data_IF_139645631183
#
_entry.id   IF_139645631183
#
_cell.length_a   1.000
_cell.length_b   1.000
_cell.length_c   1.000
_cell.angle_alpha   90.00
_cell.angle_beta   90.00
_cell.angle_gamma   90.00
#
_symmetry.space_group_name_H-M   'P 1'
#
loop_
_entity.id
_entity.type
_entity.pdbx_description
1 polymer ?
#
# COMPACT_ATOMS: atom_id res chain seq x y z
N UNK A 1 -3.82 1.62 -18.32
CA UNK A 1 -3.34 2.97 -17.42
C UNK A 1 -5.29 3.22 -17.17
N UNK A 2 -5.83 3.60 -15.91
CA UNK A 2 -6.95 3.77 -15.63
C UNK A 2 -7.10 5.34 -15.94
N UNK A 3 -6.24 6.09 -15.68
CA UNK A 3 -5.98 7.27 -15.96
C UNK A 3 -5.32 8.07 -16.63
N UNK A 4 -5.29 9.64 -16.82
CA UNK A 4 -4.72 9.88 -17.67
C UNK A 4 -4.30 11.69 -17.49
N UNK A 5 -4.00 12.02 -18.01
CA UNK A 5 -3.72 13.90 -18.12
C UNK A 5 -4.24 14.65 -19.30
N UNK A 6 -5.65 15.48 -19.07
CA UNK A 6 -6.06 15.95 -19.99
C UNK A 6 -4.93 17.39 -20.46
N UNK A 7 -5.64 17.72 -21.28
CA UNK A 7 -4.29 19.15 -21.91
C UNK A 7 -4.48 20.45 -21.29
N UNK A 8 -5.16 20.39 -20.60
CA UNK A 8 -5.10 21.68 -19.44
C UNK A 8 -4.69 20.76 -18.29
N UNK A 9 -3.68 19.89 -18.31
CA UNK A 9 -3.04 19.46 -16.56
C UNK A 9 -4.17 18.45 -16.15
N UNK A 10 -5.56 18.10 -15.99
CA UNK A 10 -6.47 18.22 -15.09
C UNK A 10 -6.11 16.11 -15.33
N UNK A 11 -6.65 15.55 -14.28
CA UNK A 11 -6.20 13.73 -14.44
C UNK A 11 -7.55 13.50 -14.61
N UNK A 12 -8.06 12.22 -15.50
CA UNK A 12 -9.74 11.77 -15.69
C UNK A 12 -8.61 10.59 -15.87
N UNK A 13 -9.86 10.17 -14.67
CA UNK A 13 -10.54 8.45 -14.79
C UNK A 13 -10.80 8.00 -16.62
N UNK A 14 -10.60 6.79 -16.46
CA UNK A 14 -11.09 6.19 -17.82
C UNK A 14 -12.19 5.97 -17.98
N UNK A 15 -12.98 5.91 -16.34
CA UNK A 15 -15.04 5.38 -16.64
C UNK A 15 -15.48 6.78 -16.57
N UNK A 16 -15.00 8.31 -16.92
CA UNK A 16 -15.50 9.10 -16.84
C UNK A 16 -15.03 10.20 -17.85
N UNK A 17 -13.85 9.74 -18.95
CA UNK A 17 -13.95 10.23 -19.90
C UNK A 17 -14.41 9.91 -21.18
N UNK A 18 -14.96 11.26 -21.99
CA UNK A 18 -15.67 11.11 -23.59
C UNK A 18 -14.38 12.30 -23.87
N UNK A 19 -14.80 11.35 -25.24
CA UNK A 19 -14.12 12.21 -26.17
C UNK A 19 -14.53 13.49 -26.52
N UNK A 20 -15.83 13.90 -26.49
CA UNK A 20 -16.60 15.13 -26.96
C UNK A 20 -16.22 16.09 -26.11
N UNK A 21 -16.42 15.75 -24.96
CA UNK A 21 -16.02 17.32 -23.55
C UNK A 21 -14.50 17.14 -23.63
N UNK A 22 -13.46 16.22 -23.25
CA UNK A 22 -12.44 16.03 -22.79
C UNK A 22 -11.14 16.30 -23.89
N UNK A 23 -11.72 15.97 -25.39
CA UNK A 23 -11.04 15.67 -26.78
C UNK A 23 -10.04 15.00 -26.63
N UNK A 24 -9.27 14.64 -27.79
CA UNK A 24 -8.15 13.60 -28.52
C UNK A 24 -7.12 13.43 -27.84
N UNK A 25 -6.80 14.37 -27.09
CA UNK A 25 -5.21 15.20 -27.23
C UNK A 25 -4.98 14.53 -25.41
N UNK A 26 -5.16 13.68 -25.03
CA UNK A 26 -4.36 12.91 -23.57
C UNK A 26 -3.23 12.45 -23.90
N UNK A 27 -2.67 12.34 -22.54
CA UNK A 27 -1.10 11.64 -21.90
C UNK A 27 -1.18 11.04 -21.13
N UNK A 28 -0.61 10.50 -20.82
CA UNK A 28 0.46 9.35 -19.80
C UNK A 28 -0.21 10.46 -18.40
N UNK A 29 -0.22 10.24 -17.18
CA UNK A 29 0.06 10.72 -16.08
C UNK A 29 0.92 11.02 -14.84
N UNK A 30 2.22 10.31 -15.86
CA UNK A 30 3.09 9.92 -14.98
C UNK A 30 3.93 11.33 -15.55
N UNK A 31 4.16 12.38 -14.14
CA UNK A 31 5.29 13.94 -15.02
C UNK A 31 6.42 13.45 -15.91
N UNK A 32 7.37 12.31 -15.64
CA UNK A 32 8.19 11.45 -15.93
C UNK A 32 8.23 11.35 -17.30
N UNK A 33 6.68 11.20 -17.90
CA UNK A 33 6.12 10.90 -18.78
C UNK A 33 5.74 11.37 -19.91
N UNK A 34 4.98 11.99 -19.77
CA UNK A 34 3.75 12.80 -20.56
C UNK A 34 3.43 12.25 -22.12
N UNK A 35 3.94 10.87 -22.34
CA UNK A 35 3.68 10.29 -23.48
C UNK A 35 2.09 10.43 -24.16
N UNK A 36 1.65 11.05 -25.31
CA UNK A 36 0.34 10.36 -25.92
C UNK A 36 -0.20 9.23 -25.69
N UNK A 37 -1.53 9.28 -25.05
CA UNK A 37 -2.29 8.15 -24.92
C UNK A 37 -3.47 7.42 -25.65
N UNK A 38 -4.06 6.90 -25.92
CA UNK A 38 -5.32 6.71 -26.58
C UNK A 38 -6.29 5.91 -25.71
N UNK A 39 -7.50 6.54 -25.26
CA UNK A 39 -8.88 6.05 -24.91
C UNK A 39 -9.06 4.42 -25.80
N UNK A 40 -9.13 3.59 -24.60
CA UNK A 40 -9.97 2.28 -25.05
C UNK A 40 -11.57 2.14 -24.44
N UNK A 41 -12.19 2.09 -25.00
CA UNK A 41 -13.75 1.79 -24.38
C UNK A 41 -13.73 0.67 -23.82
N UNK A 42 -14.38 0.33 -22.80
CA UNK A 42 -14.94 -0.28 -21.94
C UNK A 42 -15.28 -2.14 -22.67
N UNK A 43 -15.29 -3.27 -22.44
CA UNK A 43 -16.28 -3.97 -23.48
C UNK A 43 -16.61 -4.96 -22.27
N UNK A 44 -17.63 -5.78 -21.93
CA UNK A 44 -18.27 -6.80 -21.27
C UNK A 44 -17.13 -7.51 -20.22
N UNK A 45 -16.03 -7.66 -21.10
CA UNK A 45 -15.07 -8.29 -20.40
C UNK A 45 -13.92 -7.17 -19.92
N UNK A 46 -14.42 -6.03 -20.24
CA UNK A 46 -12.84 -5.36 -20.12
C UNK A 46 -13.38 -3.72 -19.67
N UNK A 47 -12.50 -3.33 -18.76
CA UNK A 47 -12.90 -2.25 -18.04
C UNK A 47 -12.00 -1.36 -19.02
N UNK A 48 -12.55 0.30 -19.18
CA UNK A 48 -12.28 1.18 -20.15
C UNK A 48 -10.86 1.43 -19.12
N UNK A 49 -9.86 1.77 -20.78
CA UNK A 49 -8.61 2.23 -20.12
C UNK A 49 -7.86 2.87 -21.17
N UNK A 50 -6.79 3.43 -20.44
CA UNK A 50 -5.81 4.13 -21.05
C UNK A 50 -4.40 3.36 -21.98
N UNK A 51 -3.67 3.15 -22.97
CA UNK A 51 -2.70 2.72 -23.55
C UNK A 51 -2.11 3.49 -24.18
N UNK A 52 -1.00 3.18 -24.64
CA UNK A 52 -0.15 3.96 -26.07
C UNK A 52 0.03 2.87 -26.51
N UNK A 53 -0.01 3.99 -28.25
CA UNK A 53 0.23 3.64 -29.37
C UNK A 53 1.48 2.40 -29.33
N UNK A 54 2.34 2.35 -28.95
CA UNK A 54 3.77 1.76 -29.09
C UNK A 54 4.46 2.14 -30.11
N UNK A 55 4.45 3.12 -30.50
CA UNK A 55 5.13 3.88 -31.98
C UNK A 55 5.47 5.25 -31.53
N UNK A 56 6.72 5.24 -31.87
CA UNK A 56 7.44 7.07 -31.88
C UNK A 56 7.26 7.45 -30.75
N UNK A 57 6.58 8.61 -30.01
CA UNK A 57 6.38 9.66 -29.16
C UNK A 57 5.42 9.12 -28.00
N UNK A 58 4.26 7.72 -28.78
CA UNK A 58 3.45 7.34 -27.68
C UNK A 58 4.87 5.94 -27.51
N UNK A 59 5.37 5.86 -26.69
CA UNK A 59 6.16 5.26 -26.16
C UNK A 59 6.40 5.30 -24.85
N UNK A 60 6.07 4.74 -23.52
CA UNK A 60 6.20 5.17 -22.45
C UNK A 60 7.89 5.04 -22.18
N UNK A 61 8.51 6.42 -21.45
CA UNK A 61 10.00 6.41 -21.14
C UNK A 61 9.83 5.37 -19.86
N UNK A 62 11.45 4.95 -19.95
CA UNK A 62 11.80 3.97 -19.07
C UNK A 62 11.97 4.41 -17.60
N UNK A 63 11.59 5.19 -17.21
CA UNK A 63 11.16 6.02 -15.80
C UNK A 63 9.38 6.34 -15.09
N UNK A 64 8.44 5.26 -16.49
CA UNK A 64 7.67 5.70 -16.59
C UNK A 64 7.07 4.62 -15.30
N UNK A 65 5.82 5.18 -14.49
CA UNK A 65 5.29 3.87 -14.12
C UNK A 65 4.59 2.49 -14.51
N UNK A 66 4.44 3.54 -15.72
CA UNK A 66 3.84 1.96 -16.58
C UNK A 66 4.31 2.07 -17.67
N UNK A 67 5.90 1.63 -17.48
CA UNK A 67 6.75 1.65 -18.39
C UNK A 67 7.04 0.06 -18.72
N UNK A 68 6.88 -0.39 -17.89
CA UNK A 68 7.29 -1.75 -17.20
C UNK A 68 6.81 -2.49 -15.47
N UNK A 69 7.16 -2.95 -15.02
CA UNK A 69 6.29 -3.81 -13.86
C UNK A 69 7.49 -3.03 -12.67
N UNK A 70 6.91 -2.61 -12.02
CA UNK A 70 7.78 -2.29 -11.27
C UNK A 70 7.52 -3.00 -9.35
N UNK A 71 8.70 -2.89 -8.75
CA UNK A 71 8.73 -3.43 -7.82
C UNK A 71 8.04 -2.85 -6.58
N UNK A 72 7.72 -3.64 -5.44
CA UNK A 72 7.60 -2.85 -4.16
C UNK A 72 7.65 -1.48 -4.20
N UNK A 73 9.03 -1.50 -3.66
CA UNK A 73 8.85 0.19 -3.35
C UNK A 73 9.42 1.02 -4.74
N UNK A 74 9.57 0.94 -5.69
CA UNK A 74 9.04 1.87 -6.75
C UNK A 74 7.53 1.75 -7.17
N UNK A 75 6.42 1.04 -6.44
CA UNK A 75 5.22 1.18 -7.15
C UNK A 75 5.00 1.99 -5.67
N UNK A 76 5.26 2.03 -4.51
CA UNK A 76 5.35 2.81 -3.13
C UNK A 76 5.54 4.59 -3.22
N UNK A 77 6.86 4.88 -4.22
CA UNK A 77 7.32 6.09 -5.12
C UNK A 77 6.30 6.73 -5.54
N UNK A 78 5.88 5.66 -6.86
CA UNK A 78 5.01 6.65 -7.51
C UNK A 78 3.61 6.48 -7.32
N UNK A 79 2.73 5.63 -6.29
CA UNK A 79 1.84 5.69 -5.56
C UNK A 79 1.25 7.57 -5.05
N UNK A 80 2.65 7.44 -4.42
CA UNK A 80 2.61 8.93 -3.65
C UNK A 80 3.08 10.22 -4.76
N UNK A 81 3.86 10.29 -5.53
CA UNK A 81 3.77 10.72 -6.74
C UNK A 81 2.28 11.21 -7.55
N UNK A 82 1.24 10.25 -7.39
CA UNK A 82 0.21 10.33 -7.86
C UNK A 82 -0.70 10.56 -6.95
N UNK A 83 -0.70 10.37 -6.21
CA UNK A 83 -2.16 10.86 -4.88
C UNK A 83 -1.96 12.36 -4.56
N UNK A 84 -1.13 13.39 -4.96
CA UNK A 84 -1.68 14.10 -4.68
C UNK A 84 -2.18 14.86 -5.99
N UNK A 85 -1.94 14.45 -7.18
CA UNK A 85 -2.88 14.46 -8.49
C UNK A 85 -4.13 14.06 -8.43
N UNK A 86 -3.84 13.23 -8.25
CA UNK A 86 -5.46 12.39 -7.74
C UNK A 86 -6.62 13.20 -7.03
N UNK A 87 -5.88 13.76 -5.62
CA UNK A 87 -6.62 13.71 -5.19
C UNK A 87 -7.36 15.26 -5.29
N UNK A 88 -6.76 16.23 -6.00
CA UNK A 88 -6.55 17.74 -6.35
C UNK A 88 -7.99 17.39 -7.64
N UNK A 89 -7.89 16.51 -8.43
CA UNK A 89 -8.59 16.39 -9.38
C UNK A 89 -9.99 15.87 -9.56
N UNK A 90 -10.32 15.39 -8.33
CA UNK A 90 -11.74 14.89 -7.94
C UNK A 90 -11.32 13.09 -8.86
N UNK A 91 -11.05 12.70 -8.89
CA UNK A 91 -10.82 11.01 -9.11
C UNK A 91 -10.98 10.57 -8.44
N UNK A 92 -12.30 9.24 -8.81
CA UNK A 92 -12.78 8.02 -7.98
C UNK A 92 -12.13 7.74 -6.58
N UNK A 93 -12.34 7.52 -6.05
CA UNK A 93 -11.49 7.43 -4.33
C UNK A 93 -11.84 5.78 -4.17
N UNK A 94 -11.22 5.02 -3.67
CA UNK A 94 -11.78 3.54 -3.08
C UNK A 94 -11.57 3.61 -1.60
N UNK A 95 -12.16 3.46 -0.67
CA UNK A 95 -12.06 3.26 0.77
C UNK A 95 -12.18 1.47 0.68
N UNK A 96 -10.79 1.20 1.76
CA UNK A 96 -10.52 0.00 1.68
C UNK A 96 -10.77 -0.15 2.97
N UNK A 97 -11.21 -1.08 3.84
CA UNK A 97 -11.28 -1.62 5.32
C UNK A 97 -9.73 -1.97 5.95
N UNK A 98 -9.42 -1.32 6.70
CA UNK A 98 -8.22 -2.08 7.12
C UNK A 98 -8.53 -2.79 8.58
N UNK A 99 -8.41 -4.05 8.74
CA UNK A 99 -8.93 -4.74 9.74
C UNK A 99 -7.64 -5.87 9.58
N UNK A 100 -6.51 -5.77 10.74
CA UNK A 100 -5.24 -6.55 11.03
C UNK A 100 -4.98 -7.10 12.42
N UNK A 101 -6.22 -7.27 12.88
CA UNK A 101 -6.59 -7.62 14.45
C UNK A 101 -6.16 -9.34 14.84
N UNK A 102 -6.30 -10.09 13.79
CA UNK A 102 -5.87 -11.51 13.55
C UNK A 102 -4.23 -12.19 13.43
N UNK A 103 -3.22 -10.72 13.11
CA UNK A 103 -2.33 -10.87 12.82
C UNK A 103 -1.46 -10.59 14.71
N UNK A 104 -2.40 -10.25 15.76
CA UNK A 104 -1.80 -10.56 16.64
C UNK A 104 -2.22 -11.43 17.36
N UNK A 105 -1.19 -12.88 18.16
CA UNK A 105 -1.25 -14.02 18.61
C UNK A 105 -2.22 -13.34 20.41
N UNK A 106 -2.24 -12.06 20.75
CA UNK A 106 -2.87 -11.83 22.04
C UNK A 106 -4.42 -11.65 22.17
N UNK A 107 -5.36 -11.59 20.17
CA UNK A 107 -6.38 -10.91 19.78
C UNK A 107 -7.50 -12.08 20.19
N UNK A 108 -8.29 -11.99 21.24
CA UNK A 108 -9.40 -12.90 21.10
C UNK A 108 -10.18 -12.41 20.08
N UNK A 109 -11.11 -13.13 19.06
CA UNK A 109 -12.06 -13.15 18.57
C UNK A 109 -13.20 -12.93 19.07
N UNK A 110 -13.87 -11.98 19.23
CA UNK A 110 -15.17 -11.78 20.08
C UNK A 110 -16.50 -12.01 19.13
N UNK A 111 -16.69 -13.38 19.63
CA UNK A 111 -17.81 -14.00 18.90
C UNK A 111 -19.26 -13.69 19.52
N UNK A 112 -19.44 -13.04 18.43
CA UNK A 112 -20.71 -12.11 18.02
C UNK A 112 -21.59 -13.13 18.14
N UNK A 113 -22.53 -13.64 18.87
CA UNK A 113 -23.76 -14.24 19.08
C UNK A 113 -24.47 -13.83 18.04
N UNK A 114 -24.87 -13.80 17.21
CA UNK A 114 -25.70 -13.04 15.79
C UNK A 114 -26.80 -14.25 16.34
N UNK A 115 -27.65 -13.79 16.52
CA UNK A 115 -28.78 -14.95 16.69
C UNK A 115 -29.02 -15.31 15.16
N UNK A 116 -29.43 -17.00 15.28
CA UNK A 116 -29.54 -16.96 14.54
C UNK A 116 -31.32 -16.86 13.29
N UNK A 117 -31.27 -15.67 13.47
CA UNK A 117 -32.35 -15.11 12.04
C UNK A 117 -32.14 -15.92 11.17
N UNK A 118 -32.87 -16.86 10.54
CA UNK A 118 -32.64 -17.75 9.54
C UNK A 118 -32.09 -16.93 8.78
N UNK A 119 -31.11 -17.75 7.82
CA UNK A 119 -31.23 -17.03 6.41
C UNK A 119 -31.90 -16.89 5.44
N UNK A 120 -32.86 -15.23 5.54
CA UNK A 120 -33.70 -15.78 4.06
C UNK A 120 -32.67 -15.59 3.25
N UNK A 121 -33.45 -16.72 2.56
CA UNK A 121 -32.25 -16.60 1.08
C UNK A 121 -31.93 -15.57 0.37
N UNK A 122 -31.36 -15.19 0.04
CA UNK A 122 -30.49 -13.89 -0.50
C UNK A 122 -31.97 -13.82 -1.72
N UNK A 123 -32.82 -13.65 -2.72
CA UNK A 123 -33.89 -13.58 -3.72
C UNK A 123 -32.41 -13.21 -4.75
N UNK A 124 -32.34 -14.41 -5.82
CA UNK A 124 -31.73 -14.15 -6.63
C UNK A 124 -31.70 -13.05 -7.65
N UNK A 125 -30.52 -12.32 -6.98
CA UNK A 125 -30.36 -11.22 -7.93
C UNK A 125 -29.60 -11.62 -8.59
N UNK A 126 -30.05 -11.20 -9.95
CA UNK A 126 -29.81 -12.14 -11.27
C UNK A 126 -28.21 -12.06 -11.57
N UNK A 127 -27.80 -13.63 -11.48
CA UNK A 127 -26.25 -13.81 -11.93
C UNK A 127 -25.99 -13.46 -13.15
N UNK A 128 -25.98 -12.37 -13.63
CA UNK A 128 -25.81 -11.61 -15.14
C UNK A 128 -24.95 -10.59 -14.94
N UNK A 129 -24.94 -9.71 -13.40
CA UNK A 129 -24.12 -8.75 -13.49
C UNK A 129 -23.05 -8.71 -13.21
N UNK A 130 -21.35 -8.72 -13.74
CA UNK A 130 -20.90 -8.41 -13.78
C UNK A 130 -19.44 -9.57 -12.50
N UNK A 131 -19.18 -10.71 -13.52
CA UNK A 131 -18.13 -10.98 -12.75
C UNK A 131 -16.52 -10.46 -12.92
N UNK A 132 -16.54 -8.90 -13.11
CA UNK A 132 -15.59 -8.13 -12.95
C UNK A 132 -14.85 -8.33 -11.22
N UNK A 133 -14.32 -8.92 -11.27
CA UNK A 133 -13.03 -9.60 -9.38
C UNK A 133 -12.77 -7.87 -9.49
N UNK A 134 -12.90 -7.29 -8.50
CA UNK A 134 -13.10 -6.03 -8.53
C UNK A 134 -11.12 -5.69 -7.98
N UNK A 135 -10.66 -5.08 -9.04
CA UNK A 135 -9.05 -5.67 -8.93
C UNK A 135 -8.65 -5.01 -7.29
N UNK A 136 -9.39 -4.49 -6.78
CA UNK A 136 -9.21 -3.96 -5.34
C UNK A 136 -9.62 -4.47 -4.23
N UNK A 137 -9.50 -5.41 -3.24
CA UNK A 137 -10.06 -5.81 -2.15
C UNK A 137 -11.01 -4.75 -1.18
N UNK A 138 -12.05 -5.25 -0.54
CA UNK A 138 -13.09 -4.85 0.17
C UNK A 138 -12.44 -4.51 1.70
N UNK A 139 -11.29 -5.36 1.91
CA UNK A 139 -10.79 -5.23 3.23
C UNK A 139 -9.14 -5.94 3.09
N UNK A 140 -8.81 -5.32 3.79
CA UNK A 140 -6.98 -5.86 4.04
C UNK A 140 -7.12 -6.67 5.61
N UNK A 141 -6.91 -7.68 5.59
CA UNK A 141 -6.98 -8.63 6.65
C UNK A 141 -5.47 -9.48 6.70
N UNK A 142 -4.32 -9.04 5.93
CA UNK A 142 -2.67 -9.59 5.88
C UNK A 142 -1.97 -8.33 5.43
N UNK A 143 -0.49 -8.79 5.96
CA UNK A 143 0.46 -7.90 5.42
C UNK A 143 0.80 -8.79 3.23
N UNK A 144 0.20 -10.03 3.47
CA UNK A 144 -0.15 -10.75 2.39
C UNK A 144 -0.73 -10.13 1.16
N UNK A 145 -1.73 -9.40 1.68
CA UNK A 145 -3.02 -8.82 1.05
C UNK A 145 -2.19 -7.84 0.23
N UNK A 146 -1.76 -6.88 1.21
CA UNK A 146 -0.96 -5.56 1.24
C UNK A 146 0.16 -5.65 -0.06
N UNK A 147 1.02 -6.43 0.08
CA UNK A 147 2.24 -7.08 -0.83
C UNK A 147 1.83 -7.38 -2.46
N UNK A 148 0.51 -8.41 -2.19
CA UNK A 148 -0.57 -8.92 -3.58
C UNK A 148 -0.83 -7.48 -4.26
N UNK A 149 -1.44 -6.24 -3.42
CA UNK A 149 -2.16 -5.09 -3.88
C UNK A 149 -1.06 -4.56 -4.46
N UNK A 150 0.04 -4.39 -4.08
CA UNK A 150 1.10 -3.56 -4.51
C UNK A 150 1.87 -4.09 -5.44
N UNK A 151 1.73 -5.02 -6.11
CA UNK A 151 2.72 -6.23 -7.00
C UNK A 151 1.61 -6.13 -7.99
N UNK A 152 -0.03 -6.37 -7.97
CA UNK A 152 -0.86 -6.58 -9.17
C UNK A 152 -1.21 -5.73 -9.48
N UNK A 153 -2.03 -4.39 -8.63
CA UNK A 153 -2.55 -3.11 -9.04
C UNK A 153 -1.63 -2.07 -9.72
N UNK A 154 -2.47 -1.62 -10.75
CA UNK A 154 -1.35 -0.59 -11.05
C UNK A 154 -1.58 0.98 -10.16
N UNK A 155 -0.29 2.03 -10.53
CA UNK A 155 0.14 3.21 -9.35
C UNK A 155 -1.09 4.03 -9.34
N UNK A 156 -1.79 3.50 -10.80
CA UNK A 156 -2.75 4.68 -10.60
C UNK A 156 -4.24 4.51 -10.08
N UNK A 157 -4.42 2.98 -10.07
CA UNK A 157 -5.43 2.66 -9.28
C UNK A 157 -5.19 3.16 -7.63
N UNK A 158 -3.83 2.85 -7.55
CA UNK A 158 -3.27 2.33 -6.02
C UNK A 158 -3.35 3.66 -5.29
N UNK A 159 -3.00 5.02 -6.20
CA UNK A 159 -3.12 6.21 -5.94
C UNK A 159 -4.45 6.97 -5.37
N UNK A 160 -5.45 6.23 -5.81
CA UNK A 160 -6.96 6.31 -5.45
C UNK A 160 -7.55 5.50 -3.93
N UNK A 161 -6.94 4.73 -3.35
CA UNK A 161 -6.95 3.71 -2.65
C UNK A 161 -7.00 4.87 -1.03
N UNK A 162 -8.08 4.66 -0.15
CA UNK A 162 -8.09 5.21 1.22
C UNK A 162 -8.24 4.10 1.81
N UNK A 163 -7.32 3.91 3.22
CA UNK A 163 -7.64 3.03 4.02
C UNK A 163 -8.41 3.48 5.12
N UNK A 164 -9.33 2.81 5.48
CA UNK A 164 -10.12 2.86 6.54
C UNK A 164 -9.45 2.82 7.93
N UNK A 165 -9.28 3.27 8.99
CA UNK A 165 -8.37 3.11 9.95
C UNK A 165 -9.12 3.82 11.43
N UNK A 166 -9.34 3.13 12.29
CA UNK A 166 -10.32 3.76 13.39
C UNK A 166 -10.96 5.01 13.02
N UNK A 167 -12.03 4.81 11.93
CA UNK A 167 -12.87 5.63 11.96
C UNK A 167 -12.38 6.68 10.75
N UNK A 168 -10.83 7.05 10.55
CA UNK A 168 -10.25 7.71 9.35
C UNK A 168 -9.98 7.55 8.37
N UNK A 169 -9.94 8.01 7.10
CA UNK A 169 -9.52 7.67 5.77
C UNK A 169 -8.45 8.47 5.75
N UNK A 170 -7.26 7.12 5.46
CA UNK A 170 -5.96 8.09 5.16
C UNK A 170 -5.41 7.37 4.06
N UNK A 171 -4.91 8.51 2.88
CA UNK A 171 -4.30 7.57 1.84
C UNK A 171 -2.83 6.21 1.82
N UNK A 172 -3.13 5.63 1.25
CA UNK A 172 -2.55 4.09 1.18
C UNK A 172 -0.56 4.70 0.95
N UNK A 173 -0.75 5.75 0.20
CA UNK A 173 1.05 5.82 0.78
C UNK A 173 1.51 6.74 1.84
N UNK A 174 0.70 7.40 2.77
CA UNK A 174 0.97 7.50 3.84
C UNK A 174 1.01 6.95 5.03
N UNK A 175 0.39 6.14 4.85
CA UNK A 175 0.29 4.90 5.62
C UNK A 175 1.68 3.30 5.14
N UNK A 176 1.86 3.80 4.07
CA UNK A 176 3.14 2.65 3.73
C UNK A 176 4.87 3.41 3.24
N UNK A 177 5.37 3.67 4.42
CA UNK A 177 7.06 3.92 4.27
C UNK A 177 7.84 3.16 4.23
N UNK A 178 8.66 3.49 3.89
CA UNK A 178 10.41 3.30 4.00
C UNK A 178 10.59 3.81 5.39
N UNK A 179 11.72 2.42 6.08
CA UNK A 179 11.90 2.65 7.53
C UNK A 179 12.67 4.08 7.79
N UNK A 180 13.78 4.74 6.79
CA UNK A 180 13.96 5.75 7.20
C UNK A 180 12.92 7.06 7.04
N UNK A 181 12.15 7.56 6.04
CA UNK A 181 11.14 8.36 5.96
C UNK A 181 9.93 7.53 7.21
N UNK A 182 9.60 6.92 7.57
CA UNK A 182 9.24 6.75 8.87
C UNK A 182 9.92 6.97 10.09
N UNK A 183 10.96 6.84 10.28
CA UNK A 183 12.05 7.22 11.11
C UNK A 183 11.20 9.21 11.80
N UNK A 184 12.41 9.51 10.33
CA UNK A 184 11.98 11.09 10.05
C UNK A 184 10.90 11.29 10.36
N UNK A 185 9.22 11.26 9.80
CA UNK A 185 8.02 11.55 10.59
C UNK A 185 7.82 11.51 11.47
N UNK A 186 8.44 10.56 12.35
CA UNK A 186 8.15 10.22 13.71
C UNK A 186 8.42 11.06 14.81
N UNK A 187 9.93 11.64 14.34
CA UNK A 187 11.06 12.64 14.91
C UNK A 187 10.48 13.75 14.98
N UNK A 188 9.67 14.51 13.63
CA UNK A 188 9.53 15.61 13.25
C UNK A 188 7.84 15.84 14.13
N UNK A 189 7.31 14.54 14.05
CA UNK A 189 5.93 14.52 15.08
C UNK A 189 4.95 14.85 13.75
N UNK A 190 5.23 14.16 12.11
CA UNK A 190 3.99 14.05 11.13
C UNK A 190 3.80 12.83 11.38
N UNK A 191 3.78 11.99 12.09
CA UNK A 191 2.82 10.79 12.39
C UNK A 191 1.29 10.54 13.56
N UNK A 192 0.79 10.43 13.04
CA UNK A 192 -0.62 10.29 13.49
C UNK A 192 -0.56 8.92 14.75
N UNK A 193 -1.13 8.59 15.75
CA UNK A 193 -1.47 7.25 16.44
C UNK A 193 -2.36 6.31 15.97
N UNK A 194 -1.99 5.78 14.70
CA UNK A 194 -2.27 5.14 13.63
C UNK A 194 -1.14 3.85 13.56
N UNK A 195 -1.35 2.17 13.62
CA UNK A 195 -0.58 1.35 12.74
C UNK A 195 -0.04 2.06 11.42
N UNK A 196 1.46 1.92 10.87
CA UNK A 196 1.58 1.54 10.21
C UNK A 196 2.35 0.91 9.25
N UNK A 197 2.46 0.56 7.65
CA UNK A 197 3.33 -0.14 7.03
C UNK A 197 4.84 -0.16 6.81
N UNK A 198 5.63 -0.55 7.65
CA UNK A 198 7.24 -0.04 7.44
C UNK A 198 7.95 -1.50 6.66
N UNK A 199 8.45 -0.77 5.23
CA UNK A 199 9.41 -1.79 4.97
C UNK A 199 10.46 -1.33 4.51
N UNK A 200 11.90 -2.03 3.93
CA UNK A 200 13.14 -2.16 4.11
C UNK A 200 13.64 -3.44 4.46
N UNK A 201 15.39 -3.10 4.29
CA UNK A 201 16.36 -4.04 4.48
C UNK A 201 16.56 -4.58 5.66
N UNK A 202 16.65 -5.40 6.47
CA UNK A 202 17.01 -5.96 7.32
C UNK A 202 18.80 -6.46 7.50
N UNK A 203 19.30 -5.81 8.47
CA UNK A 203 20.38 -5.67 8.61
C UNK A 203 21.28 -6.60 9.21
N UNK A 204 20.58 -6.74 10.75
CA UNK A 204 21.02 -7.53 12.03
C UNK A 204 19.86 -7.69 12.56
N UNK A 205 20.18 -9.10 13.10
CA UNK A 205 19.04 -9.75 14.25
C UNK A 205 19.97 -9.56 15.72
N UNK A 206 19.47 -9.02 16.92
CA UNK A 206 19.73 -9.32 17.88
C UNK A 206 19.50 -10.15 18.83
N UNK A 207 19.87 -11.80 19.56
CA UNK A 207 18.76 -12.30 20.00
C UNK A 207 19.32 -11.81 21.75
N UNK A 208 18.41 -11.39 22.57
CA UNK A 208 18.75 -11.36 24.06
C UNK A 208 17.79 -12.34 24.55
N UNK A 209 17.93 -12.49 25.95
CA UNK A 209 17.46 -13.55 27.08
C UNK A 209 15.28 -12.80 27.24
N UNK A 210 15.42 -11.40 26.97
CA UNK A 210 14.35 -10.66 27.16
C UNK A 210 13.94 -10.27 26.68
N UNK A 211 14.34 -9.96 25.26
CA UNK A 211 14.32 -8.91 23.86
C UNK A 211 15.19 -9.48 22.89
N UNK A 212 14.10 -9.30 21.86
CA UNK A 212 15.01 -9.55 20.37
C UNK A 212 14.68 -7.87 19.43
N UNK A 213 15.93 -7.72 18.56
CA UNK A 213 15.74 -6.56 17.81
C UNK A 213 15.69 -7.18 16.40
N UNK A 214 15.30 -6.73 15.71
CA UNK A 214 15.34 -7.12 14.07
C UNK A 214 15.32 -5.56 13.15
N UNK A 215 16.98 -5.24 12.94
CA UNK A 215 17.67 -3.87 12.70
C UNK A 215 17.77 -4.02 11.00
N UNK A 216 16.99 -2.60 10.97
CA UNK A 216 16.87 -2.54 9.71
C UNK A 216 18.49 -1.89 8.99
N UNK A 217 18.47 -1.89 8.33
CA UNK A 217 19.98 -0.44 7.18
C UNK A 217 20.29 0.28 8.08
N UNK A 218 21.41 1.03 8.81
CA UNK A 218 21.36 2.19 9.00
C UNK A 218 20.99 2.81 8.28
N UNK A 219 20.76 4.27 8.72
CA UNK A 219 20.06 5.22 8.04
C UNK A 219 21.47 6.55 8.26
N UNK A 220 21.41 7.49 7.74
CA UNK A 220 21.82 8.78 8.06
C UNK A 220 21.44 9.62 9.35
N UNK A 221 20.20 9.33 9.82
CA UNK A 221 19.08 9.53 10.37
C UNK A 221 18.95 9.19 11.55
N UNK A 222 19.28 7.63 11.76
CA UNK A 222 18.92 6.94 13.28
C UNK A 222 19.07 5.56 12.56
N UNK A 223 18.36 5.32 13.67
CA UNK A 223 17.53 3.54 13.66
C UNK A 223 16.11 2.86 14.00
N UNK A 224 16.12 1.96 12.83
CA UNK A 224 14.77 1.46 13.47
C UNK A 224 15.20 0.32 13.21
N UNK A 225 14.23 -0.24 14.15
CA UNK A 225 14.22 -1.98 14.64
C UNK A 225 12.75 -2.47 15.16
N UNK A 226 12.93 -3.39 14.49
CA UNK A 226 11.56 -4.37 15.03
C UNK A 226 11.27 -4.83 16.12
N UNK A 227 11.00 -4.96 17.63
CA UNK A 227 10.83 -5.10 19.06
C UNK A 227 9.90 -6.79 19.03
N UNK A 228 10.81 -7.48 19.58
CA UNK A 228 9.87 -8.76 20.32
C UNK A 228 10.26 -9.16 21.86
N UNK A 229 9.31 -9.06 22.74
CA UNK A 229 9.93 -9.53 23.88
C UNK A 229 9.46 -11.09 24.18
N UNK A 230 10.12 -11.26 25.57
CA UNK A 230 10.30 -12.99 25.85
C UNK A 230 9.10 -13.53 25.87
N UNK A 231 8.38 -12.94 26.50
CA UNK A 231 6.86 -12.95 26.03
C UNK A 231 5.99 -14.10 25.13
N UNK A 232 6.76 -13.45 24.10
CA UNK A 232 6.04 -13.20 21.93
C UNK A 232 7.07 -14.10 21.47
N UNK A 233 8.43 -15.08 22.21
CA UNK A 233 8.97 -15.80 21.32
C UNK A 233 8.42 -16.76 20.66
N UNK A 234 7.44 -17.86 21.76
CA UNK A 234 7.11 -18.80 20.94
C UNK A 234 6.40 -18.82 19.98
N UNK A 235 5.69 -17.27 19.38
CA UNK A 235 4.80 -16.94 17.94
C UNK A 235 6.19 -16.45 16.48
N UNK A 236 7.24 -16.27 17.25
CA UNK A 236 8.11 -15.76 16.63
C UNK A 236 9.01 -16.75 15.84
N UNK A 237 9.39 -17.41 14.69
CA UNK A 237 9.88 -18.84 14.88
C UNK A 237 10.73 -18.47 13.91
N UNK A 238 11.22 -16.99 12.61
CA UNK A 238 11.95 -17.09 11.95
C UNK A 238 13.60 -17.16 12.61
N UNK A 239 14.21 -17.32 11.98
CA UNK A 239 16.17 -17.58 12.24
C UNK A 239 16.76 -15.96 11.63
N UNK A 240 17.53 -16.16 11.72
CA UNK A 240 18.42 -15.22 11.59
C UNK A 240 18.72 -15.15 9.54
N UNK A 241 18.92 -16.31 9.23
CA UNK A 241 19.02 -16.70 8.03
C UNK A 241 17.79 -16.54 6.83
N UNK A 242 16.55 -16.58 7.55
CA UNK A 242 15.44 -16.17 7.04
C UNK A 242 15.35 -14.56 7.19
N UNK A 243 15.85 -13.63 7.94
CA UNK A 243 15.56 -12.27 8.20
C UNK A 243 16.93 -11.58 7.36
N UNK A 244 17.82 -11.67 8.02
CA UNK A 244 19.41 -11.21 7.23
C UNK A 244 19.15 -10.80 5.81
N UNK A 245 19.35 -9.64 5.57
CA UNK A 245 19.43 -9.36 4.03
C UNK A 245 18.34 -9.54 3.08
N UNK A 246 17.27 -9.59 3.89
CA UNK A 246 15.92 -9.73 2.98
C UNK A 246 15.07 -8.32 3.31
N UNK A 247 14.50 -8.04 2.07
CA UNK A 247 13.38 -6.44 2.07
C UNK A 247 12.26 -7.08 2.78
N UNK A 248 11.77 -6.62 3.76
CA UNK A 248 10.39 -6.89 4.73
C UNK A 248 9.34 -5.24 4.29
N UNK A 249 8.14 -6.22 4.59
CA UNK A 249 7.33 -5.54 5.39
C UNK A 249 6.62 -5.41 6.22
N UNK A 250 6.88 -4.44 7.31
CA UNK A 250 6.34 -5.02 8.98
C UNK A 250 5.49 -3.83 8.88
N UNK A 251 4.35 -4.44 10.20
CA UNK A 251 3.02 -3.66 10.39
C UNK A 251 3.05 -3.32 12.27
N UNK A 252 2.61 -2.00 12.19
CA UNK A 252 2.50 -2.17 13.59
C UNK A 252 2.83 -0.52 14.02
N UNK A 253 2.31 0.31 15.76
CA UNK A 253 2.92 1.40 16.10
C UNK A 253 3.81 1.69 15.71
N UNK A 254 4.19 3.12 15.59
CA UNK A 254 5.72 3.78 15.60
C UNK A 254 5.87 3.70 17.29
N UNK A 255 7.30 3.80 17.70
CA UNK A 255 7.31 4.43 18.97
C UNK A 255 9.05 5.25 18.78
N UNK A 256 8.81 6.67 19.96
CA UNK A 256 10.54 7.07 19.93
C UNK A 256 11.10 6.19 20.82
N UNK A 257 12.12 6.04 20.85
CA UNK A 257 13.36 5.56 21.78
C UNK A 257 14.66 6.33 22.13
N UNK A 258 14.63 6.74 22.87
CA UNK A 258 15.36 7.92 23.25
C UNK A 258 16.12 7.42 24.84
N UNK A 259 16.40 6.29 24.89
CA UNK A 259 17.18 5.32 25.88
C UNK A 259 18.92 5.58 25.42
N UNK A 260 19.38 6.24 24.83
CA UNK A 260 20.62 6.09 24.67
C UNK A 260 20.72 7.84 23.77
N UNK A 261 21.27 8.48 25.15
CA UNK A 261 21.59 9.90 24.95
C UNK A 261 22.43 10.16 23.35
N UNK A 262 21.88 11.12 22.66
CA UNK A 262 22.57 11.61 21.53
C UNK A 262 22.22 10.52 20.48
N UNK A 263 21.41 9.75 20.58
CA UNK A 263 21.16 8.70 19.30
C UNK A 263 19.81 7.85 19.27
N UNK A 264 18.96 8.92 18.29
CA UNK A 264 17.16 8.79 18.11
C UNK A 264 17.15 7.70 17.23
N UNK A 265 16.38 6.66 17.98
CA UNK A 265 15.97 5.59 17.66
C UNK A 265 14.62 5.26 17.55
N UNK A 266 14.15 4.88 16.46
CA UNK A 266 12.51 4.20 16.77
C UNK A 266 12.51 2.87 16.14
N UNK A 267 10.96 2.16 17.16
CA UNK A 267 10.83 1.06 17.13
C UNK A 267 9.32 0.78 16.77
N UNK A 268 9.25 -0.32 16.36
CA UNK A 268 7.64 -0.92 16.08
C UNK A 268 7.82 -2.76 16.88
N UNK A 269 7.19 -2.47 18.06
CA UNK A 269 6.63 -4.04 18.34
C UNK A 269 5.73 -4.88 18.14
N UNK A 270 6.85 -6.40 17.39
CA UNK A 270 5.87 -6.95 16.90
C UNK A 270 5.81 -8.16 17.91
N UNK A 271 4.92 -9.17 17.42
CA UNK A 271 4.62 -9.95 18.38
C UNK A 271 4.27 -11.18 17.69
N UNK A 272 4.53 -11.63 16.51
CA UNK A 272 4.09 -13.05 15.37
C UNK A 272 5.08 -12.63 14.30
N UNK A 273 5.38 -13.98 13.51
CA UNK A 273 5.99 -13.61 12.16
C UNK A 273 4.29 -13.21 11.40
N UNK A 274 3.47 -13.23 11.77
CA UNK A 274 2.07 -12.66 11.23
C UNK A 274 2.49 -10.73 10.69
N UNK A 275 3.12 -10.34 11.48
CA UNK A 275 3.23 -8.99 11.62
C UNK A 275 4.77 -8.45 10.80
N UNK A 276 5.01 -9.45 9.89
CA UNK A 276 6.22 -9.24 8.91
C UNK A 276 5.59 -10.18 7.66
N UNK A 277 5.76 -9.49 6.42
CA UNK A 277 6.27 -9.81 5.05
C UNK A 277 6.89 -10.16 4.06
N UNK A 278 7.50 -11.03 3.88
CA UNK A 278 8.98 -10.90 2.97
C UNK A 278 8.36 -10.35 1.43
N UNK A 279 9.24 -9.09 0.85
CA UNK A 279 9.01 -8.34 -0.74
C UNK A 279 9.80 -8.89 -1.67
#
# INVERSE_FOLDING_TARGET
MHSAVLPNGKVIGAASYDEQIHGLQINCMDSACGAPVIFIKGKTDMAPHFKTSGHGDSVHKEKCGFARQLSFQETVSKVGEYQASIADNGVRQIAIRLNLNDVDPDYEKQVIERDVKEKEEPKELDEKMLKDKPDTPASISSLKTIKKLFTTVGPDILAGILLHVKGRKIPVSDMIRHHEQAHTALWEGETEDIPYFIHGKVERVTRRGKVWFINFSKTDNGYFSLVIFERHFPHFTYKDEDLIGKEILAYGYLRKNDFKEGQQSSEMIIKSNKYIEFL
#
